data_IF_239602955862
#
_entry.id   IF_239602955862
#
_cell.length_a   1.000
_cell.length_b   1.000
_cell.length_c   1.000
_cell.angle_alpha   90.00
_cell.angle_beta   90.00
_cell.angle_gamma   90.00
#
_symmetry.space_group_name_H-M   'P 1'
#
loop_
_entity.id
_entity.type
_entity.pdbx_description
1 polymer ?
#
# COMPACT_ATOMS: atom_id res chain seq x y z
N UNK A 1 5.18 4.55 -10.05
CA UNK A 1 6.06 3.54 -8.96
C UNK A 1 6.32 3.86 -7.80
N UNK A 2 6.11 3.70 -6.46
CA UNK A 2 5.94 4.42 -5.35
C UNK A 2 7.39 3.51 -4.67
N UNK A 3 8.41 3.79 -4.24
CA UNK A 3 9.07 3.09 -3.44
C UNK A 3 9.02 3.51 -1.63
N UNK A 4 9.10 2.57 -0.55
CA UNK A 4 8.82 2.70 0.91
C UNK A 4 9.24 1.44 1.56
N UNK A 5 9.24 1.92 2.62
CA UNK A 5 10.23 0.81 4.21
C UNK A 5 8.63 0.94 4.71
N UNK A 6 8.60 0.29 4.54
CA UNK A 6 6.99 -0.11 5.22
C UNK A 6 7.33 -1.05 6.83
N UNK A 7 8.13 -1.00 7.26
CA UNK A 7 8.82 -1.19 8.72
C UNK A 7 9.01 0.12 9.22
N UNK A 8 9.39 0.79 8.66
CA UNK A 8 10.10 2.18 9.14
C UNK A 8 8.57 3.03 9.19
N UNK A 9 7.45 3.01 8.05
CA UNK A 9 6.11 3.43 8.16
C UNK A 9 5.39 2.92 9.54
N UNK A 10 5.34 1.71 9.80
CA UNK A 10 4.53 1.03 10.80
C UNK A 10 5.24 1.77 12.14
N UNK A 11 6.63 1.44 11.68
CA UNK A 11 7.22 2.21 13.36
C UNK A 11 6.82 3.34 13.96
N UNK A 12 7.25 4.36 12.85
CA UNK A 12 7.10 5.64 12.89
C UNK A 12 5.47 6.24 13.65
N UNK A 13 4.69 5.43 12.79
CA UNK A 13 3.65 5.89 12.69
C UNK A 13 2.82 4.76 14.17
N UNK A 14 3.35 4.27 14.70
CA UNK A 14 2.95 3.27 15.71
C UNK A 14 2.18 2.27 15.39
N UNK A 15 1.60 2.24 14.21
CA UNK A 15 0.69 1.77 13.80
C UNK A 15 -1.00 2.28 13.49
N UNK A 16 -0.96 3.80 13.78
CA UNK A 16 -1.92 4.88 13.50
C UNK A 16 -2.03 4.57 12.43
N UNK A 17 -3.56 4.34 11.90
CA UNK A 17 -4.08 4.16 10.21
C UNK A 17 -3.97 5.87 9.94
N UNK A 18 -4.46 6.48 10.60
CA UNK A 18 -4.51 8.14 9.73
C UNK A 18 -2.67 8.85 9.85
N UNK A 19 -1.93 8.40 10.93
CA UNK A 19 -0.69 8.56 10.73
C UNK A 19 -0.12 7.86 9.22
N UNK A 20 -0.55 6.46 9.06
CA UNK A 20 0.25 5.70 8.08
C UNK A 20 -0.24 6.46 6.87
N UNK A 21 -1.52 7.00 7.03
CA UNK A 21 -2.12 7.51 5.68
C UNK A 21 -1.72 8.71 5.45
N UNK A 22 -1.46 9.40 6.14
CA UNK A 22 -0.68 11.14 6.13
C UNK A 22 0.58 11.24 5.59
N UNK A 23 1.64 9.35 6.39
CA UNK A 23 2.39 9.48 5.23
C UNK A 23 3.22 9.34 4.32
N UNK A 24 1.96 8.35 3.74
CA UNK A 24 1.52 7.75 2.62
C UNK A 24 1.34 8.87 1.33
N UNK A 25 0.05 9.98 1.92
CA UNK A 25 0.14 10.70 1.05
C UNK A 25 0.83 11.90 0.65
N UNK A 26 2.05 12.35 1.89
CA UNK A 26 2.83 13.32 1.57
C UNK A 26 4.01 12.48 0.67
N UNK A 27 4.17 10.87 0.44
CA UNK A 27 5.19 10.15 -0.01
C UNK A 27 4.97 10.46 -1.40
N UNK A 28 3.50 10.26 -1.36
CA UNK A 28 2.81 9.90 -3.25
C UNK A 28 2.68 11.52 -3.87
N UNK A 29 2.56 12.55 -2.99
CA UNK A 29 2.25 13.98 -3.60
C UNK A 29 3.71 14.50 -3.42
N UNK A 30 4.77 14.17 -2.97
CA UNK A 30 6.00 14.63 -2.89
C UNK A 30 6.18 16.04 -2.02
N UNK A 31 5.10 16.29 -0.85
CA UNK A 31 4.41 17.29 -0.81
C UNK A 31 5.58 17.95 0.16
N UNK A 32 5.91 19.08 0.82
CA UNK A 32 6.44 19.68 1.53
C UNK A 32 5.60 20.46 2.54
N UNK A 33 6.47 20.61 3.70
CA UNK A 33 6.16 21.36 4.76
C UNK A 33 5.75 23.01 4.62
N UNK A 34 4.95 23.54 4.88
CA UNK A 34 5.12 24.90 4.75
C UNK A 34 5.75 25.98 5.82
N UNK A 35 5.57 24.79 7.13
CA UNK A 35 5.97 25.45 8.71
C UNK A 35 5.97 24.49 9.63
N UNK A 36 6.92 24.66 10.56
CA UNK A 36 6.82 23.54 11.68
C UNK A 36 5.46 23.10 12.48
N UNK A 37 4.45 23.60 12.47
CA UNK A 37 3.33 23.27 12.62
C UNK A 37 2.60 22.15 11.91
N UNK A 38 3.11 21.78 10.69
CA UNK A 38 2.30 21.36 9.77
C UNK A 38 2.15 19.82 10.38
N UNK A 39 1.56 18.83 9.88
CA UNK A 39 1.27 17.59 10.85
C UNK A 39 1.98 16.44 9.78
N UNK A 40 2.70 17.17 8.59
CA UNK A 40 3.60 16.14 7.57
C UNK A 40 5.21 16.79 8.36
N UNK A 41 4.99 17.77 8.97
CA UNK A 41 6.95 18.41 9.26
C UNK A 41 7.23 16.94 9.57
N UNK A 42 7.03 16.46 10.39
CA UNK A 42 7.73 15.35 11.63
C UNK A 42 7.98 14.42 10.80
N UNK A 43 7.24 13.84 9.58
CA UNK A 43 7.77 12.93 8.49
C UNK A 43 8.82 13.35 7.65
N UNK A 44 8.89 14.57 7.28
CA UNK A 44 9.33 15.24 6.17
C UNK A 44 10.80 14.97 6.49
N UNK A 45 11.58 15.00 7.64
CA UNK A 45 12.83 14.66 8.30
C UNK A 45 12.85 13.40 8.58
N UNK A 46 12.60 12.69 7.90
CA UNK A 46 13.15 11.20 7.94
C UNK A 46 12.49 10.35 5.99
N UNK A 47 13.46 9.76 5.97
CA UNK A 47 13.73 9.06 4.93
C UNK A 47 12.92 7.48 4.75
N UNK A 48 11.52 7.70 3.95
CA UNK A 48 10.95 6.43 4.06
C UNK A 48 11.59 5.93 2.72
N UNK A 49 12.57 5.83 1.86
CA UNK A 49 12.80 5.04 0.87
C UNK A 49 12.84 3.88 1.09
N UNK A 50 12.50 2.34 0.65
CA UNK A 50 13.03 1.13 0.90
C UNK A 50 12.65 0.10 -0.77
N UNK A 51 12.58 -1.29 -0.27
CA UNK A 51 12.32 -1.97 -1.25
C UNK A 51 10.43 -2.50 -1.59
N UNK A 52 10.08 -1.80 -0.74
CA UNK A 52 8.28 -2.28 -0.83
C UNK A 52 8.25 -1.47 -1.80
N UNK A 53 7.33 -1.47 -2.87
CA UNK A 53 6.64 -1.02 -3.85
C UNK A 53 4.92 -0.99 -3.96
N UNK A 54 4.89 0.43 -4.96
CA UNK A 54 3.33 0.49 -5.04
C UNK A 54 3.47 0.27 -6.58
N UNK A 55 2.69 0.10 -7.79
CA UNK A 55 2.73 0.07 -8.93
C UNK A 55 2.16 1.96 -9.16
N UNK A 56 1.13 1.92 -8.53
CA UNK A 56 0.11 2.62 -9.32
C UNK A 56 -0.24 3.52 -7.72
N UNK A 57 0.57 4.13 -6.92
CA UNK A 57 0.31 4.85 -5.98
C UNK A 57 -0.58 6.03 -5.97
N UNK A 58 -0.54 7.21 -7.00
CA UNK A 58 -1.69 8.16 -7.54
C UNK A 58 -2.68 7.44 -7.59
N UNK A 59 -3.05 6.35 -8.45
CA UNK A 59 -4.56 5.89 -8.64
C UNK A 59 -4.96 5.25 -6.95
N UNK A 60 -4.21 4.62 -6.21
CA UNK A 60 -4.97 4.46 -4.83
C UNK A 60 -5.48 5.59 -4.14
N UNK A 61 -4.25 6.85 -3.87
CA UNK A 61 -4.16 7.90 -3.39
C UNK A 61 -5.50 8.82 -3.87
N UNK A 62 -5.44 8.92 -5.65
CA UNK A 62 -7.01 9.75 -6.21
C UNK A 62 -8.34 8.69 -5.75
N UNK A 63 -8.41 7.43 -5.35
CA UNK A 63 -9.78 7.18 -4.79
C UNK A 63 -9.59 6.53 -3.23
N UNK A 64 -8.48 7.37 -2.74
CA UNK A 64 -8.43 6.95 -1.12
C UNK A 64 -9.89 7.26 -0.69
N UNK A 65 -10.42 8.45 -0.93
CA UNK A 65 -11.80 9.06 -0.36
C UNK A 65 -12.98 7.63 -0.17
N UNK A 66 -12.89 6.70 -0.96
CA UNK A 66 -13.91 5.48 -0.91
C UNK A 66 -13.64 4.31 0.08
N UNK A 67 -12.20 4.67 0.83
CA UNK A 67 -11.35 3.49 1.40
C UNK A 67 -11.62 4.30 2.32
N UNK A 68 -11.60 2.98 3.88
CA UNK A 68 -11.03 3.22 5.11
C UNK A 68 -9.51 3.59 5.10
N UNK A 69 -8.96 4.50 6.24
CA UNK A 69 -7.56 4.14 6.12
C UNK A 69 -6.81 2.69 6.86
N UNK A 70 -7.92 1.93 7.49
CA UNK A 70 -7.77 0.96 7.93
C UNK A 70 -7.13 -0.34 6.61
N UNK A 71 -8.44 -0.42 5.55
CA UNK A 71 -7.51 -0.74 4.28
C UNK A 71 -6.81 -0.20 3.64
N UNK A 72 -6.52 0.49 3.74
CA UNK A 72 -5.12 1.48 2.76
C UNK A 72 -3.99 0.93 3.72
N UNK A 73 -3.71 0.72 4.62
CA UNK A 73 -3.04 0.22 5.65
C UNK A 73 -2.72 -1.23 5.76
N UNK A 74 -3.44 -1.72 5.32
CA UNK A 74 -3.68 -3.34 4.92
C UNK A 74 -3.06 -3.12 3.81
N UNK A 75 -3.62 -2.78 2.48
CA UNK A 75 -2.86 -2.67 1.48
C UNK A 75 -1.60 -2.30 1.30
N UNK A 76 -0.96 -1.25 1.68
CA UNK A 76 0.35 -0.65 2.07
C UNK A 76 1.11 -2.23 2.53
N UNK A 77 0.52 -2.77 3.58
CA UNK A 77 1.34 -3.65 4.84
C UNK A 77 1.67 -4.86 3.36
N UNK A 78 0.40 -5.24 2.89
CA UNK A 78 0.40 -6.42 2.05
C UNK A 78 1.19 -6.22 0.85
N UNK A 79 1.34 -4.77 0.37
CA UNK A 79 2.10 -4.84 -0.78
C UNK A 79 3.55 -4.96 -0.50
N UNK A 80 3.79 -5.05 0.71
CA UNK A 80 4.87 -4.67 1.20
C UNK A 80 6.20 -5.89 1.15
N UNK A 81 5.28 -7.24 1.05
CA UNK A 81 5.96 -8.38 0.96
C UNK A 81 6.34 -8.70 -0.18
N UNK A 82 5.88 -8.22 -1.39
CA UNK A 82 6.19 -7.98 -3.40
C UNK A 82 7.46 -7.97 -3.20
N UNK A 83 7.98 -8.90 -4.06
CA UNK A 83 9.57 -8.41 -4.52
C UNK A 83 9.55 -7.73 -5.45
N UNK A 84 9.99 -6.71 -5.16
CA UNK A 84 10.06 -5.68 -6.24
C UNK A 84 11.38 -6.55 -7.39
N UNK A 85 12.17 -7.26 -7.34
CA UNK A 85 12.84 -8.02 -8.49
C UNK A 85 12.17 -8.54 -9.10
N UNK A 86 11.17 -9.65 -8.90
CA UNK A 86 10.16 -10.37 -9.72
C UNK A 86 9.19 -9.41 -10.41
N UNK A 87 8.55 -8.03 -10.08
CA UNK A 87 8.22 -7.72 -10.47
C UNK A 87 9.07 -6.69 -11.42
N UNK A 88 10.21 -6.46 -11.39
CA UNK A 88 10.89 -5.89 -12.60
C UNK A 88 11.36 -7.19 -13.53
N UNK A 89 11.02 -8.72 -13.14
CA UNK A 89 10.83 -9.61 -14.32
C UNK A 89 9.69 -9.77 -15.16
N UNK A 90 9.04 -9.63 -14.39
CA UNK A 90 7.15 -10.45 -14.89
C UNK A 90 6.19 -9.62 -14.96
N UNK A 91 6.25 -8.35 -14.02
CA UNK A 91 5.46 -7.41 -14.11
C UNK A 91 4.55 -7.51 -13.31
N UNK A 92 4.57 -8.89 -12.49
CA UNK A 92 3.28 -9.17 -11.84
C UNK A 92 3.10 -8.27 -10.37
N UNK A 93 1.89 -8.39 -10.21
CA UNK A 93 1.79 -6.99 -9.25
C UNK A 93 0.79 -7.87 -8.11
N UNK A 94 0.28 -9.34 -8.49
CA UNK A 94 0.18 -9.85 -7.20
C UNK A 94 0.85 -10.79 -6.60
N UNK A 95 0.31 -11.68 -5.10
CA UNK A 95 0.82 -11.75 -4.60
C UNK A 95 0.46 -13.06 -3.66
N UNK A 96 1.71 -14.41 -3.78
CA UNK A 96 0.81 -15.72 -3.05
C UNK A 96 0.40 -15.33 -2.03
N UNK A 97 -1.06 -15.88 -1.15
CA UNK A 97 -1.48 -15.49 -0.06
C UNK A 97 -0.72 -16.53 0.77
N UNK A 98 0.47 -17.22 1.17
CA UNK A 98 1.18 -17.99 1.69
C UNK A 98 2.30 -17.23 2.24
N UNK A 99 2.62 -15.92 1.21
CA UNK A 99 3.44 -15.16 1.44
C UNK A 99 3.00 -14.29 2.31
N UNK A 100 1.66 -14.23 3.13
CA UNK A 100 1.40 -12.69 3.38
C UNK A 100 0.80 -13.29 5.17
N UNK A 101 1.95 -12.77 5.94
CA UNK A 101 2.19 -13.50 7.43
C UNK A 101 1.16 -13.14 8.79
N UNK A 102 -0.19 -12.14 7.97
CA UNK A 102 -1.42 -12.12 8.33
C UNK A 102 -2.57 -12.69 7.68
N UNK A 103 -2.38 -13.81 6.61
CA UNK A 103 -3.30 -14.24 5.74
C UNK A 103 -4.36 -14.44 6.16
N UNK A 104 -4.10 -15.37 7.79
CA UNK A 104 -5.96 -15.16 8.33
C UNK A 104 -6.59 -14.08 8.51
N UNK A 105 -6.04 -13.38 8.73
CA UNK A 105 -6.64 -11.97 9.43
C UNK A 105 -7.34 -11.56 7.98
N UNK A 106 -6.22 -11.44 6.75
CA UNK A 106 -6.92 -10.90 5.67
C UNK A 106 -7.90 -12.17 4.86
N UNK A 107 -8.00 -12.70 5.25
CA UNK A 107 -9.21 -13.93 4.74
C UNK A 107 -10.86 -13.43 5.43
N UNK A 108 -10.45 -13.80 6.69
CA UNK A 108 -11.49 -13.55 7.68
C UNK A 108 -12.14 -12.11 7.83
N UNK A 109 -11.48 -10.87 7.15
CA UNK A 109 -11.82 -9.94 7.00
C UNK A 109 -11.77 -9.43 4.77
N UNK A 110 -11.70 -10.45 4.25
CA UNK A 110 -11.49 -10.05 2.90
C UNK A 110 -12.63 -9.70 2.44
N UNK A 111 -13.91 -9.83 2.96
CA UNK A 111 -15.50 -9.94 2.60
C UNK A 111 -15.99 -8.79 2.83
N UNK A 112 -15.14 -7.61 3.60
CA UNK A 112 -14.96 -6.33 4.11
C UNK A 112 -13.91 -5.31 3.87
N UNK A 113 -13.20 -6.30 3.22
CA UNK A 113 -11.91 -4.87 2.55
C UNK A 113 -12.41 -4.73 0.78
N UNK A 114 -12.31 -3.59 0.32
CA UNK A 114 -13.03 -3.30 -0.99
C UNK A 114 -11.49 -2.79 -1.72
N UNK A 115 -10.08 -3.00 -1.45
CA UNK A 115 -8.79 -2.78 -2.02
C UNK A 115 -8.43 -4.13 -2.41
N UNK A 116 -8.51 -5.26 -1.76
CA UNK A 116 -7.64 -6.37 -2.10
C UNK A 116 -9.01 -7.37 -2.14
N UNK A 117 -8.39 -8.24 -3.14
CA UNK A 117 -9.28 -9.49 -3.30
C UNK A 117 -8.63 -10.71 -3.33
N UNK A 118 -8.91 -12.26 -2.90
CA UNK A 118 -8.13 -13.49 -3.10
C UNK A 118 -9.31 -14.10 -4.20
N UNK A 119 -8.27 -14.34 -4.92
CA UNK A 119 -8.69 -15.41 -6.05
C UNK A 119 -8.53 -16.59 -5.29
N UNK A 120 -10.09 -17.71 -4.72
CA UNK A 120 -10.07 -18.71 -4.55
C UNK A 120 -9.39 -19.97 -5.35
N UNK A 121 -9.11 -19.78 -6.50
CA UNK A 121 -8.54 -20.79 -7.28
C UNK A 121 -7.00 -20.38 -7.42
N UNK A 122 -6.46 -19.66 -7.44
CA UNK A 122 -5.25 -19.29 -7.84
C UNK A 122 -4.83 -19.14 -6.32
N UNK A 123 -5.52 -18.72 -5.14
CA UNK A 123 -4.78 -18.17 -4.29
C UNK A 123 -3.92 -17.13 -3.84
N UNK A 124 -4.36 -16.37 -5.26
CA UNK A 124 -3.71 -15.03 -5.19
C UNK A 124 -4.22 -13.92 -4.70
N UNK A 125 -3.84 -12.92 -3.88
CA UNK A 125 -4.14 -11.30 -3.54
C UNK A 125 -3.78 -10.50 -4.30
N UNK A 126 -5.49 -10.38 -5.02
CA UNK A 126 -5.32 -9.25 -6.38
C UNK A 126 -5.32 -7.73 -5.65
N UNK A 127 -4.60 -6.49 -6.07
CA UNK A 127 -4.75 -5.11 -5.52
C UNK A 127 -5.28 -4.48 -6.90
N UNK A 128 -6.53 -4.04 -6.54
CA UNK A 128 -7.85 -3.25 -7.29
C UNK A 128 -7.15 -2.12 -7.92
N UNK A 129 -5.98 -1.15 -7.18
CA UNK A 129 -5.96 -0.05 -7.95
C UNK A 129 -4.23 -0.18 -8.72
N UNK A 130 -3.63 -1.38 -8.69
CA UNK A 130 -2.53 -2.37 -8.96
C UNK A 130 -2.45 -2.80 -10.58
N UNK A 131 -4.07 -3.27 -10.66
CA UNK A 131 -4.16 -4.23 -12.00
C UNK A 131 -4.62 -3.10 -13.38
N UNK A 132 -3.62 -3.31 -14.34
CA UNK A 132 -4.26 -2.76 -15.20
C UNK A 132 -5.91 -2.90 -16.08
N UNK A 133 -6.69 -1.97 -16.13
CA UNK A 133 -7.72 -2.38 -16.80
C UNK A 133 -7.42 -2.73 -17.85
N UNK A 134 -7.42 -3.81 -18.45
CA UNK A 134 -7.49 -4.45 -19.84
C UNK A 134 -9.03 -3.72 -20.69
N UNK A 135 -8.41 -2.72 -21.46
CA UNK A 135 -9.61 -2.32 -22.02
C UNK A 135 -10.75 -3.18 -22.84
N UNK A 136 -11.70 -3.36 -22.52
CA UNK A 136 -12.96 -4.43 -23.25
C UNK A 136 -13.01 -4.05 -24.62
N UNK A 137 -12.54 -4.28 -25.33
CA UNK A 137 -12.07 -4.03 -26.67
C UNK A 137 -13.83 -4.95 -27.36
#
# INVERSE_FOLDING_TARGET
>A
MLLYDWQKIHKVSGGNVGEIFCIFEMLVNKSVPTHRGDNIYRYSQLDFNGLSFLAHPDVLLFNAYKHSYKEIAAYLATASFRSISDYAATHTTTLELLHVPFADFLVDNIHTNSLLRIDEETNLVHFLYEEVPTEKH
#
